data_IF_063435645827
#
_entry.id   IF_063435645827
#
_cell.length_a   1.000
_cell.length_b   1.000
_cell.length_c   1.000
_cell.angle_alpha   90.00
_cell.angle_beta   90.00
_cell.angle_gamma   90.00
#
_symmetry.space_group_name_H-M   'P 1'
#
loop_
_entity.id
_entity.type
_entity.pdbx_description
1 polymer ?
#
# COMPACT_ATOMS: atom_id res chain seq x y z
N UNK A 1 -19.79 -68.39 30.65
CA UNK A 1 -18.65 -67.93 30.74
C UNK A 1 -18.69 -66.57 30.12
N UNK A 2 -17.58 -65.80 30.08
CA UNK A 2 -16.87 -64.60 29.51
C UNK A 2 -17.22 -64.39 28.00
N UNK A 3 -18.04 -63.11 27.63
CA UNK A 3 -16.99 -61.96 26.93
C UNK A 3 -16.41 -62.56 25.89
N UNK A 4 -16.75 -60.78 24.90
CA UNK A 4 -16.18 -59.73 24.79
C UNK A 4 -16.65 -59.14 23.59
N UNK A 5 -17.07 -57.56 24.44
CA UNK A 5 -17.70 -56.56 23.41
C UNK A 5 -16.38 -55.65 23.04
N UNK A 6 -16.18 -55.63 21.32
CA UNK A 6 -14.80 -55.26 20.91
C UNK A 6 -15.59 -53.22 20.78
N UNK A 7 -15.41 -52.69 21.46
CA UNK A 7 -15.20 -51.17 21.25
C UNK A 7 -14.01 -51.04 20.10
N UNK A 8 -14.63 -49.98 18.54
CA UNK A 8 -14.21 -49.70 17.59
C UNK A 8 -13.58 -48.25 18.28
N UNK A 9 -12.68 -47.46 18.42
CA UNK A 9 -12.57 -46.73 18.15
C UNK A 9 -12.11 -46.03 17.57
N UNK A 10 -12.23 -44.52 17.11
CA UNK A 10 -12.54 -43.61 16.28
C UNK A 10 -10.80 -43.20 16.01
N UNK A 11 -10.21 -43.62 15.21
CA UNK A 11 -8.99 -43.04 14.78
C UNK A 11 -8.85 -41.45 14.58
N UNK A 12 -8.43 -40.89 15.52
CA UNK A 12 -8.34 -39.27 15.53
C UNK A 12 -7.26 -39.46 14.91
N UNK A 13 -7.27 -39.10 13.62
CA UNK A 13 -5.84 -38.38 12.92
C UNK A 13 -5.83 -36.96 13.19
N UNK A 14 -4.21 -36.43 13.78
CA UNK A 14 -3.74 -35.13 14.86
C UNK A 14 -3.76 -34.64 12.67
N UNK A 15 -4.28 -33.58 12.71
CA UNK A 15 -4.53 -32.81 11.75
C UNK A 15 -3.09 -32.35 12.04
N UNK A 16 -1.86 -32.20 11.11
CA UNK A 16 -0.61 -31.82 11.22
C UNK A 16 -0.78 -30.90 10.66
N UNK A 17 -0.94 -29.48 11.58
CA UNK A 17 -0.62 -28.43 11.20
C UNK A 17 0.74 -27.90 10.18
N UNK A 18 0.15 -27.15 9.01
CA UNK A 18 1.21 -27.51 8.02
C UNK A 18 2.45 -26.55 8.64
N UNK A 19 3.88 -27.12 8.93
CA UNK A 19 4.97 -26.21 9.81
C UNK A 19 5.16 -25.02 8.63
N UNK A 20 4.82 -24.15 8.73
CA UNK A 20 4.79 -22.67 8.03
C UNK A 20 6.09 -22.25 8.49
N UNK A 21 7.17 -22.83 8.36
CA UNK A 21 8.76 -22.02 8.51
C UNK A 21 8.87 -21.12 8.87
N UNK A 22 9.35 -20.69 10.12
CA UNK A 22 9.65 -19.41 10.85
C UNK A 22 10.02 -18.73 10.03
N UNK A 23 9.49 -17.72 9.96
CA UNK A 23 10.54 -16.64 9.11
C UNK A 23 11.90 -15.99 10.28
N UNK A 24 12.63 -16.20 9.09
CA UNK A 24 14.28 -16.09 9.66
C UNK A 24 13.78 -14.10 10.19
N UNK A 25 14.55 -13.97 11.64
CA UNK A 25 14.65 -12.82 12.13
C UNK A 25 15.36 -12.19 11.59
N UNK A 26 15.86 -10.76 10.95
CA UNK A 26 16.44 -10.32 11.07
C UNK A 26 17.28 -9.37 12.01
N UNK A 27 18.76 -9.38 11.58
CA UNK A 27 19.00 -8.99 12.90
C UNK A 27 19.64 -7.51 12.91
N UNK A 28 19.72 -6.98 11.63
CA UNK A 28 20.01 -5.62 10.99
C UNK A 28 19.29 -5.48 9.89
N UNK A 29 19.33 -3.70 9.68
CA UNK A 29 18.38 -3.30 8.66
C UNK A 29 19.07 -3.71 7.02
N UNK A 30 19.82 -4.04 6.71
CA UNK A 30 20.47 -4.33 5.67
C UNK A 30 20.38 -6.33 5.69
N UNK A 31 20.05 -7.11 6.33
CA UNK A 31 19.52 -7.91 6.32
C UNK A 31 17.59 -8.17 5.85
N UNK A 32 17.19 -7.50 6.70
CA UNK A 32 15.86 -6.72 6.44
C UNK A 32 15.43 -6.33 4.88
N UNK A 33 16.65 -5.87 4.67
CA UNK A 33 16.20 -5.17 3.12
C UNK A 33 16.49 -6.10 2.41
N UNK A 34 17.49 -7.18 2.35
CA UNK A 34 17.64 -8.55 1.40
C UNK A 34 16.33 -9.46 1.34
N UNK A 35 16.44 -9.43 2.45
CA UNK A 35 14.70 -10.26 2.67
C UNK A 35 13.82 -9.85 2.16
N UNK A 36 13.29 -8.65 2.71
CA UNK A 36 12.66 -8.20 1.07
C UNK A 36 12.22 -8.03 -0.20
N UNK A 37 13.99 -7.71 -0.22
CA UNK A 37 13.87 -7.93 -2.29
C UNK A 37 13.96 -9.18 -2.53
N UNK A 38 13.80 -10.24 -2.01
CA UNK A 38 13.76 -11.47 -2.39
C UNK A 38 12.38 -12.25 -2.33
N UNK A 39 11.43 -11.38 -1.87
CA UNK A 39 9.92 -12.05 -1.35
C UNK A 39 9.67 -11.06 -3.00
N UNK A 40 8.12 -11.99 -3.31
CA UNK A 40 7.90 -11.48 -4.93
C UNK A 40 6.95 -10.63 -4.56
N UNK A 41 6.14 -10.09 -3.83
CA UNK A 41 5.32 -9.08 -3.15
C UNK A 41 5.82 -8.13 -2.36
N UNK A 42 6.08 -6.68 -2.59
CA UNK A 42 6.28 -5.47 -1.50
C UNK A 42 4.71 -4.73 -1.44
N UNK A 43 5.04 -3.98 -0.67
CA UNK A 43 4.15 -2.69 -0.82
C UNK A 43 4.94 -2.06 0.24
N UNK A 44 4.84 -0.38 -0.25
CA UNK A 44 5.30 1.09 0.92
C UNK A 44 3.92 2.39 0.94
N UNK A 45 3.94 2.51 2.31
CA UNK A 45 3.58 3.42 2.94
C UNK A 45 4.00 4.51 2.61
N UNK A 46 3.80 5.70 1.70
CA UNK A 46 4.17 6.59 1.26
C UNK A 46 2.98 8.34 1.39
N UNK A 47 3.59 9.17 1.82
CA UNK A 47 2.75 10.44 1.89
C UNK A 47 3.18 10.92 0.72
N UNK A 48 1.93 11.32 0.22
CA UNK A 48 1.80 12.49 -1.17
C UNK A 48 0.50 12.97 -0.83
N UNK A 49 0.74 14.10 -1.37
CA UNK A 49 -0.35 15.22 -1.27
C UNK A 49 -0.75 15.77 -0.11
N UNK A 50 -0.18 15.44 0.71
CA UNK A 50 -0.89 15.72 2.44
C UNK A 50 -1.36 14.35 3.07
N UNK A 51 -1.57 13.01 2.46
CA UNK A 51 -2.18 12.57 2.78
C UNK A 51 -1.40 11.03 2.69
N UNK A 52 -1.20 9.91 3.71
CA UNK A 52 -0.74 8.12 3.46
C UNK A 52 -1.45 7.52 2.26
N UNK A 53 -0.67 6.39 1.73
CA UNK A 53 -1.44 5.86 0.91
C UNK A 53 -0.55 4.63 1.10
N UNK A 54 -1.11 3.45 1.15
CA UNK A 54 -0.67 1.95 1.10
C UNK A 54 -0.16 1.80 -0.94
N UNK A 55 0.44 1.55 -1.68
CA UNK A 55 0.73 1.30 -2.69
C UNK A 55 1.90 0.30 -2.74
N UNK A 56 1.25 -0.39 -3.94
CA UNK A 56 1.43 -1.86 -4.26
C UNK A 56 2.46 -1.13 -6.03
N UNK A 57 3.40 -2.23 -6.25
CA UNK A 57 4.07 -1.86 -7.79
C UNK A 57 2.93 -2.05 -9.10
N UNK A 58 2.76 -0.62 -9.95
CA UNK A 58 1.46 -1.21 -10.70
C UNK A 58 -0.06 -0.74 -10.11
N UNK A 59 -0.10 -0.01 -9.30
CA UNK A 59 -1.06 0.50 -8.80
C UNK A 59 -1.86 1.98 -9.30
N UNK A 60 -2.81 2.19 -9.46
CA UNK A 60 -3.42 3.24 -9.75
C UNK A 60 -3.71 4.49 -8.97
N UNK A 61 -3.11 5.31 -8.55
CA UNK A 61 -2.87 6.52 -7.66
C UNK A 61 -4.16 7.25 -7.90
N UNK A 62 -5.16 8.02 -7.08
CA UNK A 62 -6.06 9.43 -7.69
C UNK A 62 -5.36 10.11 -6.25
N UNK A 63 -5.08 11.08 -6.87
CA UNK A 63 -4.75 12.22 -5.91
C UNK A 63 -5.31 13.54 -6.24
N UNK A 64 -5.83 14.46 -5.58
CA UNK A 64 -5.96 15.49 -5.67
C UNK A 64 -5.12 16.01 -6.68
N UNK A 65 -5.70 17.56 -7.73
CA UNK A 65 -5.31 17.67 -8.94
C UNK A 65 -3.60 18.36 -8.58
N UNK A 66 -3.31 18.41 -9.07
CA UNK A 66 -1.66 18.87 -9.25
C UNK A 66 -1.49 19.76 -10.16
N UNK A 67 -1.31 21.26 -9.87
CA UNK A 67 -1.29 22.25 -10.89
C UNK A 67 0.05 22.65 -11.94
N UNK A 68 1.83 21.71 -11.64
CA UNK A 68 2.82 21.85 -11.72
C UNK A 68 3.25 20.78 -12.50
N UNK A 69 2.49 20.00 -12.76
CA UNK A 69 2.80 18.59 -13.26
C UNK A 69 2.15 18.31 -14.73
N UNK A 70 2.78 17.75 -15.89
CA UNK A 70 2.35 17.56 -16.88
C UNK A 70 1.82 15.83 -17.07
N UNK A 71 0.92 15.69 -18.12
CA UNK A 71 1.10 14.21 -18.19
C UNK A 71 2.38 13.76 -18.93
N UNK A 72 2.78 12.12 -18.23
CA UNK A 72 3.82 11.91 -18.88
C UNK A 72 4.73 12.11 -17.90
N UNK A 73 4.79 12.97 -17.04
CA UNK A 73 6.59 13.52 -15.80
C UNK A 73 5.77 12.21 -14.65
N UNK A 74 7.65 11.96 -14.36
CA UNK A 74 7.86 10.72 -13.45
C UNK A 74 8.02 11.59 -12.30
N UNK A 75 7.27 11.26 -11.18
CA UNK A 75 7.45 12.30 -9.79
C UNK A 75 7.89 10.79 -9.28
N UNK A 76 9.07 11.53 -8.12
CA UNK A 76 9.62 10.26 -7.49
C UNK A 76 8.90 10.74 -5.71
N UNK A 77 8.86 9.46 -5.25
CA UNK A 77 7.43 9.28 -3.66
C UNK A 77 9.28 9.72 -2.73
N UNK A 78 9.31 11.13 -1.92
CA UNK A 78 10.41 11.35 -1.06
C UNK A 78 10.30 10.92 0.23
N UNK A 79 9.06 11.20 0.82
CA UNK A 79 8.57 10.74 2.06
C UNK A 79 7.86 8.87 2.13
N UNK A 80 8.95 8.10 2.07
CA UNK A 80 8.09 6.71 2.38
C UNK A 80 8.23 5.98 4.06
N UNK A 81 7.26 6.41 5.19
CA UNK A 81 7.46 5.66 6.01
C UNK A 81 7.23 4.59 6.29
N UNK A 82 7.12 3.30 5.38
CA UNK A 82 7.50 2.08 5.66
C UNK A 82 7.51 1.01 4.34
N UNK A 83 8.57 -0.33 4.15
CA UNK A 83 8.27 -0.86 3.24
C UNK A 83 8.27 -2.01 3.89
N UNK A 84 7.24 -2.76 3.19
CA UNK A 84 6.90 -4.29 3.86
C UNK A 84 6.92 -5.32 2.48
N UNK A 85 6.64 -6.40 3.08
CA UNK A 85 6.61 -7.55 2.38
C UNK A 85 5.78 -8.24 3.24
N UNK A 86 5.47 -9.65 2.48
CA UNK A 86 4.69 -10.13 3.45
C UNK A 86 4.70 -11.21 4.80
N UNK A 87 6.25 -11.25 5.51
CA UNK A 87 6.44 -11.37 6.29
C UNK A 87 7.80 -10.69 7.19
N UNK A 88 8.11 -9.57 6.28
CA UNK A 88 9.16 -8.55 7.05
C UNK A 88 8.38 -6.95 6.52
N UNK A 89 8.56 -5.80 7.35
CA UNK A 89 8.21 -4.85 7.03
C UNK A 89 9.04 -3.83 8.21
N UNK A 90 9.86 -3.15 7.57
CA UNK A 90 10.89 -2.15 7.63
C UNK A 90 9.54 -0.79 7.83
N UNK A 91 10.30 -0.02 8.76
CA UNK A 91 9.39 1.38 9.15
C UNK A 91 10.49 2.18 9.86
N UNK A 92 10.37 3.33 9.26
CA UNK A 92 10.64 4.76 8.97
C UNK A 92 10.87 5.31 10.59
N UNK A 93 12.06 5.95 11.32
CA UNK A 93 11.74 7.07 12.17
C UNK A 93 12.35 8.46 11.87
N UNK A 94 11.29 9.44 10.99
CA UNK A 94 10.08 9.29 11.07
C UNK A 94 10.07 8.60 9.66
N UNK A 95 10.66 8.30 8.46
CA UNK A 95 11.14 8.85 7.43
C UNK A 95 12.07 8.08 7.08
N UNK A 96 11.95 6.65 5.91
CA UNK A 96 12.77 5.69 5.39
C UNK A 96 13.81 6.29 4.38
N UNK A 97 15.10 6.76 4.81
CA UNK A 97 15.60 7.37 3.74
C UNK A 97 16.41 7.08 2.47
N UNK A 98 15.83 8.04 0.94
CA UNK A 98 15.54 8.21 0.35
C UNK A 98 16.49 7.09 -0.78
N UNK A 99 17.83 7.23 -0.24
CA UNK A 99 19.15 6.12 -0.47
C UNK A 99 18.81 4.26 -0.23
N UNK A 100 17.83 4.14 0.50
CA UNK A 100 17.34 2.55 0.84
C UNK A 100 16.14 2.42 -0.20
N UNK A 101 15.13 3.41 -0.25
CA UNK A 101 14.06 3.11 -0.87
C UNK A 101 13.66 4.33 -1.89
N UNK A 102 13.68 3.44 -3.20
CA UNK A 102 12.79 4.56 -4.46
C UNK A 102 12.30 3.90 -4.81
N UNK A 103 10.87 4.76 -5.15
CA UNK A 103 9.88 4.17 -5.48
C UNK A 103 9.20 5.97 -6.95
N UNK A 104 8.93 5.50 -7.91
CA UNK A 104 8.66 6.03 -8.81
C UNK A 104 7.23 6.29 -9.36
N UNK A 105 6.77 7.21 -9.49
CA UNK A 105 5.53 7.77 -9.98
C UNK A 105 5.29 8.30 -11.21
N UNK A 106 4.21 7.82 -12.54
CA UNK A 106 4.11 8.25 -13.59
C UNK A 106 2.84 9.61 -13.91
N UNK A 107 2.67 10.14 -13.90
CA UNK A 107 1.50 11.12 -14.18
C UNK A 107 0.80 10.66 -15.81
N UNK A 108 -0.38 9.71 -15.50
CA UNK A 108 -1.14 9.42 -16.38
C UNK A 108 -2.19 9.88 -17.35
N UNK A 109 -2.78 10.87 -16.56
CA UNK A 109 -4.01 12.16 -17.05
C UNK A 109 -4.40 12.97 -15.42
N UNK A 110 -4.92 13.72 -16.06
CA UNK A 110 -5.62 14.75 -15.47
C UNK A 110 -7.05 14.26 -15.50
N UNK A 111 -7.86 14.19 -14.20
CA UNK A 111 -8.94 13.95 -14.88
C UNK A 111 -10.13 14.60 -13.93
N UNK A 112 -11.38 14.72 -14.15
CA UNK A 112 -12.48 15.25 -13.67
C UNK A 112 -13.22 14.29 -13.02
N UNK A 113 -13.38 14.21 -10.98
CA UNK A 113 -14.54 13.95 -10.53
C UNK A 113 -16.08 13.58 -11.24
N UNK A 114 -17.05 12.88 -10.65
CA UNK A 114 -18.58 13.51 -10.86
C UNK A 114 -18.62 14.39 -10.29
N UNK A 115 -19.56 15.31 -11.38
CA UNK A 115 -20.39 16.21 -10.62
C UNK A 115 -20.99 16.09 -9.77
N UNK A 116 -20.83 17.09 -8.80
CA UNK A 116 -21.55 17.13 -7.42
C UNK A 116 -22.33 18.35 -7.39
N UNK A 117 -23.50 18.13 -7.05
CA UNK A 117 -24.53 19.07 -6.79
C UNK A 117 -24.71 19.92 -5.13
N UNK A 118 -24.66 20.74 -5.24
CA UNK A 118 -24.79 21.09 -3.68
C UNK A 118 -26.31 21.97 -3.86
N UNK A 119 -27.17 21.57 -3.35
CA UNK A 119 -28.32 22.24 -3.32
C UNK A 119 -28.54 23.14 -1.63
N UNK A 120 -28.66 24.24 -2.02
CA UNK A 120 -28.77 25.53 -1.05
C UNK A 120 -29.86 26.05 -0.70
N UNK A 121 -30.60 25.71 0.37
CA UNK A 121 -32.07 26.51 0.52
C UNK A 121 -32.69 26.98 2.14
N UNK A 122 -33.40 27.89 2.10
CA UNK A 122 -33.64 28.93 3.21
C UNK A 122 -34.97 28.56 3.25
N UNK A 123 -35.85 27.73 4.67
CA UNK A 123 -37.03 27.90 4.63
C UNK A 123 -37.68 29.28 4.81
N UNK A 124 -38.51 29.54 4.11
CA UNK A 124 -39.52 30.20 4.04
C UNK A 124 -39.06 32.01 3.35
N UNK A 125 -37.94 31.98 2.64
CA UNK A 125 -37.34 33.04 2.30
C UNK A 125 -37.13 32.96 0.85
N UNK A 126 -37.78 31.49 0.18
CA UNK A 126 -37.91 31.80 -1.35
C UNK A 126 -36.20 31.76 -2.18
N UNK A 127 -35.65 31.25 -1.22
CA UNK A 127 -34.19 31.12 -2.15
C UNK A 127 -33.68 29.52 -1.28
N UNK A 128 -33.62 29.21 -2.85
CA UNK A 128 -33.17 28.22 -3.37
C UNK A 128 -32.09 28.32 -4.49
N UNK A 129 -30.70 27.10 -4.30
CA UNK A 129 -29.83 27.94 -5.33
C UNK A 129 -29.14 26.14 -5.35
N UNK A 130 -28.95 25.90 -6.42
CA UNK A 130 -28.13 24.61 -6.91
C UNK A 130 -27.02 24.90 -7.53
N UNK A 131 -25.41 24.97 -6.75
CA UNK A 131 -24.40 24.82 -7.18
C UNK A 131 -23.94 23.95 -7.92
N UNK A 132 -23.25 23.44 -8.84
CA UNK A 132 -22.00 22.58 -9.23
C UNK A 132 -20.69 22.37 -9.17
N UNK A 133 -20.04 21.46 -8.85
CA UNK A 133 -19.32 21.26 -8.58
C UNK A 133 -18.27 20.04 -8.76
N UNK A 134 -17.24 20.01 -9.55
CA UNK A 134 -16.86 19.20 -10.52
C UNK A 134 -15.12 18.96 -9.81
N UNK A 135 -15.22 18.49 -9.45
CA UNK A 135 -13.47 18.29 -8.69
C UNK A 135 -12.18 17.77 -9.49
N UNK A 136 -11.35 18.48 -9.81
CA UNK A 136 -10.38 18.06 -10.74
C UNK A 136 -9.27 17.01 -9.71
N UNK A 137 -8.72 15.85 -10.20
CA UNK A 137 -7.87 14.82 -9.98
C UNK A 137 -6.81 14.48 -11.00
N UNK A 138 -5.76 13.92 -10.62
CA UNK A 138 -4.46 13.66 -10.80
C UNK A 138 -4.90 12.12 -10.94
N UNK A 139 -4.41 11.13 -11.77
CA UNK A 139 -4.15 9.88 -11.82
C UNK A 139 -3.09 9.90 -11.98
N UNK A 140 -2.20 8.49 -11.22
CA UNK A 140 -0.85 8.39 -11.14
C UNK A 140 -0.51 6.77 -11.40
N UNK A 141 0.74 6.47 -11.88
CA UNK A 141 0.73 4.88 -11.91
C UNK A 141 2.25 4.59 -11.30
N UNK A 142 2.05 3.51 -9.81
CA UNK A 142 2.95 3.74 -9.20
C UNK A 142 4.10 2.33 -9.93
N UNK A 143 5.27 2.95 -9.85
CA UNK A 143 6.11 2.21 -10.86
C UNK A 143 6.70 0.92 -9.74
N UNK A 144 7.85 0.53 -9.73
CA UNK A 144 8.10 -0.68 -9.32
C UNK A 144 9.24 0.23 -7.97
N UNK A 145 9.19 -0.93 -7.06
CA UNK A 145 10.18 -0.40 -5.67
C UNK A 145 10.94 -0.71 -5.86
N UNK A 146 12.03 0.17 -5.67
CA UNK A 146 13.58 0.00 -6.27
C UNK A 146 14.02 -0.23 -4.66
N UNK A 147 15.09 -1.15 -4.21
CA UNK A 147 16.21 -1.55 -2.96
C UNK A 147 17.36 -1.47 -3.18
N UNK A 148 17.86 -0.14 -3.45
CA UNK A 148 19.36 0.01 -3.97
C UNK A 148 20.23 -1.06 -3.00
N UNK A 149 21.13 -1.50 -3.52
CA UNK A 149 22.36 -2.13 -2.62
C UNK A 149 23.24 -1.22 -2.62
N UNK A 150 23.23 -1.12 -0.90
CA UNK A 150 24.24 -0.64 -0.35
C UNK A 150 25.32 -1.06 -0.57
N UNK A 151 26.75 -0.07 -1.19
CA UNK A 151 27.91 -0.44 -1.24
C UNK A 151 28.87 -0.87 -0.11
N UNK A 152 28.92 -1.27 0.67
CA UNK A 152 29.94 -1.18 2.25
C UNK A 152 31.29 -0.65 1.65
N UNK A 153 31.34 0.86 1.86
CA UNK A 153 32.52 1.75 2.03
C UNK A 153 33.12 1.53 3.30
#
# INVERSE_FOLDING_TARGET
>A
MASLLRWCSPLRQPLTRALHTAPALPDSTATALQLIRSQPSQYVVASFAGRKYILTPRDMLTVPHLRDVKVGDVLVLDEIHELGSREYTLRGNPVIPANKVKVEATVVEHTKGQMEYIFKKKRRKGYRKTIQHKQPYTRLRIGSIEIPLEQSS
#
